data_IF_976728920667
#
_entry.id   IF_976728920667
#
_cell.length_a   1.000
_cell.length_b   1.000
_cell.length_c   1.000
_cell.angle_alpha   90.00
_cell.angle_beta   90.00
_cell.angle_gamma   90.00
#
_symmetry.space_group_name_H-M   'P 1'
#
loop_
_entity.id
_entity.type
_entity.pdbx_description
1 polymer ?
#
# COMPACT_ATOMS: atom_id res chain seq x y z
N UNK A 1 -32.12 -8.81 -40.96
CA UNK A 1 -31.82 -7.99 -40.42
C UNK A 1 -30.20 -8.12 -39.39
N UNK A 2 -29.37 -7.38 -39.60
CA UNK A 2 -28.04 -7.27 -39.25
C UNK A 2 -28.10 -7.48 -37.97
N UNK A 3 -27.91 -8.10 -36.38
CA UNK A 3 -27.51 -7.60 -35.31
C UNK A 3 -26.66 -6.12 -35.54
N UNK A 4 -26.60 -5.25 -34.76
CA UNK A 4 -25.39 -4.76 -34.37
C UNK A 4 -24.10 -5.18 -33.33
N UNK A 5 -23.05 -5.59 -33.94
CA UNK A 5 -21.76 -5.77 -33.63
C UNK A 5 -21.56 -4.78 -32.22
N UNK A 6 -21.85 -4.90 -31.00
CA UNK A 6 -21.26 -3.70 -29.96
C UNK A 6 -19.64 -3.85 -29.80
N UNK A 7 -19.13 -2.64 -30.69
CA UNK A 7 -17.97 -2.64 -30.40
C UNK A 7 -17.46 -2.23 -29.67
N UNK A 8 -16.28 -3.24 -29.22
CA UNK A 8 -14.85 -2.82 -28.70
C UNK A 8 -15.05 -1.80 -27.62
N UNK A 9 -14.38 -1.92 -26.39
CA UNK A 9 -13.14 -2.24 -25.56
C UNK A 9 -13.00 -0.25 -25.39
N UNK A 10 -13.96 0.75 -25.53
CA UNK A 10 -13.73 2.00 -25.09
C UNK A 10 -14.05 2.17 -23.91
N UNK A 11 -12.91 2.11 -22.34
CA UNK A 11 -12.59 2.28 -21.21
C UNK A 11 -13.98 3.18 -20.87
N UNK A 12 -14.47 3.28 -20.24
CA UNK A 12 -15.50 4.15 -19.96
C UNK A 12 -14.77 5.00 -18.40
N UNK A 13 -15.27 6.06 -18.88
CA UNK A 13 -14.77 7.50 -18.04
C UNK A 13 -15.83 7.87 -17.46
N UNK A 14 -15.27 8.88 -16.40
CA UNK A 14 -16.30 9.13 -15.10
C UNK A 14 -15.41 10.82 -15.24
N UNK A 15 -16.82 11.91 -15.11
CA UNK A 15 -16.36 13.31 -14.76
C UNK A 15 -16.07 14.08 -16.09
N UNK A 16 -16.69 15.17 -16.26
CA UNK A 16 -16.65 16.39 -17.33
C UNK A 16 -15.48 16.29 -17.98
N UNK A 17 -14.25 16.07 -17.42
CA UNK A 17 -13.47 16.07 -17.69
C UNK A 17 -12.52 14.77 -18.57
N UNK A 18 -13.20 13.54 -18.53
CA UNK A 18 -13.07 12.52 -19.15
C UNK A 18 -12.01 11.97 -18.77
N UNK A 19 -11.11 12.33 -17.63
CA UNK A 19 -9.82 11.67 -17.59
C UNK A 19 -9.60 10.55 -16.23
N UNK A 20 -10.65 10.31 -15.83
CA UNK A 20 -10.94 9.46 -14.86
C UNK A 20 -11.56 8.23 -15.08
N UNK A 21 -10.38 7.41 -15.32
CA UNK A 21 -11.46 5.24 -16.03
C UNK A 21 -12.01 5.09 -14.38
N UNK A 22 -12.71 4.48 -15.25
CA UNK A 22 -14.39 4.21 -14.67
C UNK A 22 -13.96 3.26 -13.37
N UNK A 23 -13.39 2.37 -13.86
CA UNK A 23 -12.95 0.83 -13.22
C UNK A 23 -11.98 1.25 -12.07
N UNK A 24 -10.82 2.73 -12.37
CA UNK A 24 -9.68 2.51 -11.28
C UNK A 24 -10.31 3.23 -10.06
N UNK A 25 -11.64 4.00 -10.81
CA UNK A 25 -12.43 4.81 -9.93
C UNK A 25 -13.57 4.21 -8.72
N UNK A 26 -14.06 3.50 -9.00
CA UNK A 26 -15.30 2.35 -8.65
C UNK A 26 -14.33 1.84 -7.78
N UNK A 27 -13.48 0.55 -7.80
CA UNK A 27 -12.26 0.14 -6.74
C UNK A 27 -11.46 0.93 -6.24
N UNK A 28 -11.14 2.01 -6.16
CA UNK A 28 -10.57 2.91 -4.75
C UNK A 28 -12.12 3.48 -3.71
N UNK A 29 -13.21 3.94 -4.69
CA UNK A 29 -14.19 3.71 -3.66
C UNK A 29 -14.69 2.60 -2.95
N UNK A 30 -14.75 1.34 -3.44
CA UNK A 30 -14.89 0.32 -2.81
C UNK A 30 -13.90 -0.07 -1.85
N UNK A 31 -12.53 0.28 -2.18
CA UNK A 31 -11.32 0.56 -1.24
C UNK A 31 -12.03 1.26 0.08
N UNK A 32 -11.95 2.66 -0.25
CA UNK A 32 -12.14 3.09 1.38
C UNK A 32 -13.54 2.87 1.85
N UNK A 33 -14.81 1.84 1.10
CA UNK A 33 -15.73 1.34 1.50
C UNK A 33 -14.97 0.49 2.90
N UNK A 34 -14.17 -0.31 2.62
CA UNK A 34 -13.93 -1.40 2.99
C UNK A 34 -13.19 -1.22 4.12
N UNK A 35 -12.10 0.21 4.21
CA UNK A 35 -11.12 0.49 4.86
C UNK A 35 -11.87 1.60 5.76
N UNK A 36 -13.16 1.79 6.17
CA UNK A 36 -14.12 1.61 6.86
C UNK A 36 -15.21 1.57 7.59
N UNK A 37 -14.93 0.24 6.65
CA UNK A 37 -15.76 -0.85 8.03
C UNK A 37 -17.03 -0.86 7.31
N UNK A 38 -17.56 -0.35 5.95
CA UNK A 38 -18.87 -0.59 5.14
C UNK A 38 -18.72 -1.68 3.93
N UNK A 39 -18.58 -3.31 4.83
CA UNK A 39 -18.62 -4.11 4.25
C UNK A 39 -19.49 -4.44 3.78
N UNK A 40 -20.61 -4.71 3.60
CA UNK A 40 -21.78 -4.98 2.63
C UNK A 40 -21.72 -3.86 1.70
N UNK A 41 -21.73 -2.32 1.87
CA UNK A 41 -21.86 -1.68 0.51
C UNK A 41 -20.99 -1.78 -0.12
N UNK A 42 -19.53 -2.34 0.11
CA UNK A 42 -18.47 -2.25 -0.31
C UNK A 42 -19.03 -3.92 -1.39
N UNK A 43 -19.39 -4.71 -1.18
CA UNK A 43 -19.52 -6.03 -1.88
C UNK A 43 -20.71 -5.46 -2.98
N UNK A 44 -22.22 -5.04 -2.33
CA UNK A 44 -23.11 -4.72 -3.35
C UNK A 44 -22.47 -3.27 -4.31
N UNK A 45 -21.17 -2.73 -3.84
CA UNK A 45 -20.90 -1.62 -4.80
C UNK A 45 -20.40 -2.63 -5.80
N UNK A 46 -19.43 -4.02 -5.60
CA UNK A 46 -18.71 -4.69 -6.61
C UNK A 46 -19.96 -5.46 -7.28
N UNK A 47 -20.54 -5.64 -6.32
CA UNK A 47 -22.26 -6.74 -7.43
C UNK A 47 -22.98 -5.41 -8.67
N UNK A 48 -23.13 -4.29 -8.17
CA UNK A 48 -23.96 -3.52 -8.97
C UNK A 48 -22.66 -2.93 -10.17
N UNK A 49 -21.85 -2.90 -9.62
CA UNK A 49 -20.73 -1.87 -11.14
C UNK A 49 -20.56 -2.87 -11.60
N UNK A 50 -20.11 -4.47 -11.26
CA UNK A 50 -19.64 -5.67 -12.17
C UNK A 50 -18.02 -5.12 -11.73
N UNK A 51 -17.39 -4.51 -10.92
CA UNK A 51 -16.28 -3.92 -11.04
C UNK A 51 -15.86 -4.77 -9.74
N UNK A 52 -15.25 -5.75 -9.68
CA UNK A 52 -14.27 -6.23 -8.26
C UNK A 52 -13.34 -5.83 -7.70
N UNK A 53 -12.93 -5.47 -6.79
CA UNK A 53 -11.77 -4.70 -5.74
C UNK A 53 -10.91 -5.34 -6.66
N UNK A 54 -10.70 -6.68 -6.47
CA UNK A 54 -9.41 -7.30 -7.09
C UNK A 54 -10.02 -8.48 -7.38
N UNK A 55 -8.86 -9.03 -9.09
CA UNK A 55 -9.21 -10.08 -9.72
C UNK A 55 -9.57 -11.34 -8.94
N UNK A 56 -10.18 -12.51 -9.38
CA UNK A 56 -10.34 -13.61 -8.88
C UNK A 56 -8.99 -14.65 -7.92
N UNK A 57 -7.87 -14.02 -9.10
CA UNK A 57 -6.50 -14.61 -8.53
C UNK A 57 -5.97 -13.93 -7.44
N UNK A 58 -6.13 -12.55 -7.30
CA UNK A 58 -5.77 -12.27 -6.05
C UNK A 58 -6.47 -11.83 -4.91
N UNK A 59 -7.50 -12.49 -4.86
CA UNK A 59 -8.18 -12.99 -4.24
C UNK A 59 -8.10 -13.95 -3.44
N UNK A 60 -7.56 -15.25 -4.31
CA UNK A 60 -6.90 -16.61 -3.96
C UNK A 60 -5.69 -16.04 -3.59
N UNK A 61 -4.39 -15.43 -4.30
CA UNK A 61 -3.13 -15.44 -3.38
C UNK A 61 -3.68 -14.45 -1.98
N UNK A 62 -3.93 -13.69 -2.13
CA UNK A 62 -4.47 -13.11 -0.50
C UNK A 62 -4.76 -14.01 0.80
N UNK A 63 -5.51 -14.96 0.40
CA UNK A 63 -6.16 -16.39 1.13
C UNK A 63 -5.19 -17.56 1.38
N UNK A 64 -3.94 -17.74 0.66
CA UNK A 64 -2.79 -18.40 0.79
C UNK A 64 -2.31 -17.99 1.26
N UNK A 65 -2.07 -16.32 1.12
CA UNK A 65 -0.88 -16.02 2.11
C UNK A 65 -1.36 -15.99 3.97
N UNK A 66 -2.97 -15.93 3.91
CA UNK A 66 -3.31 -15.75 5.35
C UNK A 66 -3.23 -17.12 6.03
N UNK A 67 -3.85 -17.84 5.18
CA UNK A 67 -3.91 -19.75 5.44
C UNK A 67 -2.39 -19.93 5.75
N UNK A 68 -1.50 -19.63 5.24
CA UNK A 68 -0.21 -20.11 5.70
C UNK A 68 0.01 -21.11 4.26
N UNK A 69 -0.44 -21.23 2.98
CA UNK A 69 -0.28 -21.66 2.01
C UNK A 69 0.87 -21.20 1.22
N UNK A 70 2.10 -21.76 1.49
CA UNK A 70 3.25 -20.46 0.85
C UNK A 70 3.97 -20.97 -0.26
N UNK A 71 3.71 -22.19 -0.85
CA UNK A 71 4.42 -23.26 -2.46
C UNK A 71 3.17 -22.49 -2.93
N UNK A 72 1.67 -22.57 -2.81
CA UNK A 72 0.76 -22.01 -3.75
C UNK A 72 0.38 -20.62 -3.83
N UNK A 73 0.63 -20.25 -2.62
CA UNK A 73 0.87 -18.19 -2.88
C UNK A 73 1.91 -18.26 -3.74
N UNK A 74 3.11 -18.81 -3.46
CA UNK A 74 4.39 -18.22 -4.68
C UNK A 74 3.90 -18.58 -5.94
N UNK A 75 3.42 -19.83 -6.05
CA UNK A 75 2.65 -20.31 -7.71
C UNK A 75 2.06 -19.48 -8.27
N UNK A 76 1.46 -18.58 -7.22
CA UNK A 76 0.00 -17.91 -7.59
C UNK A 76 0.11 -16.57 -8.02
N UNK A 77 1.44 -16.12 -7.32
CA UNK A 77 2.11 -14.79 -7.40
C UNK A 77 2.81 -14.62 -9.07
N UNK A 78 3.24 -15.82 -9.50
CA UNK A 78 3.94 -15.63 -10.53
C UNK A 78 2.71 -15.91 -11.57
N UNK A 79 1.86 -16.25 -11.45
CA UNK A 79 0.25 -16.16 -12.32
C UNK A 79 -0.29 -15.16 -12.62
N UNK A 80 0.07 -13.97 -11.40
CA UNK A 80 -0.96 -13.11 -11.23
C UNK A 80 -0.19 -11.93 -12.36
N UNK A 81 0.68 -12.17 -13.40
CA UNK A 81 1.02 -11.67 -14.74
C UNK A 81 1.57 -10.26 -14.28
N UNK A 82 2.42 -10.37 -13.73
CA UNK A 82 3.92 -9.35 -13.56
C UNK A 82 4.86 -9.33 -14.27
N UNK A 83 4.95 -8.44 -15.06
CA UNK A 83 6.02 -8.23 -15.91
C UNK A 83 7.70 -8.35 -15.25
N UNK A 84 7.82 -7.31 -13.59
CA UNK A 84 8.82 -7.24 -13.27
C UNK A 84 9.85 -8.29 -12.04
N UNK A 85 10.58 -9.17 -12.89
CA UNK A 85 10.77 -10.09 -12.42
C UNK A 85 11.74 -10.04 -11.38
N UNK A 86 11.98 -8.85 -11.03
CA UNK A 86 12.71 -7.90 -9.38
C UNK A 86 11.95 -8.20 -8.51
N UNK A 87 10.15 -7.53 -9.01
CA UNK A 87 8.96 -7.49 -7.68
C UNK A 87 8.78 -9.17 -7.51
N UNK A 88 8.76 -9.48 -8.70
CA UNK A 88 8.19 -11.44 -7.85
C UNK A 88 8.97 -11.94 -7.28
N UNK A 89 10.27 -11.83 -7.85
CA UNK A 89 11.57 -11.87 -6.84
C UNK A 89 11.52 -11.81 -5.77
N UNK A 90 11.61 -10.84 -5.13
CA UNK A 90 11.02 -9.82 -3.78
C UNK A 90 10.14 -10.24 -3.10
N UNK A 91 8.64 -10.25 -3.65
CA UNK A 91 7.41 -10.74 -2.99
C UNK A 91 8.27 -12.40 -2.97
N UNK A 92 8.37 -12.53 -3.66
CA UNK A 92 8.50 -14.35 -3.29
C UNK A 92 9.38 -14.70 -1.94
N UNK A 93 10.40 -13.90 -2.07
CA UNK A 93 11.44 -14.13 -1.14
C UNK A 93 10.65 -13.68 0.61
N UNK A 94 10.01 -12.56 0.80
CA UNK A 94 9.05 -12.53 1.69
C UNK A 94 8.18 -13.04 1.98
N UNK A 95 7.46 -14.00 0.78
CA UNK A 95 6.15 -14.99 1.31
C UNK A 95 7.50 -16.21 2.20
N UNK A 96 8.46 -16.68 0.96
CA UNK A 96 9.63 -17.39 2.00
C UNK A 96 10.36 -17.42 3.05
N UNK A 97 10.61 -15.98 3.46
CA UNK A 97 10.99 -15.65 4.37
C UNK A 97 10.26 -16.00 5.51
N UNK A 98 8.73 -15.90 5.62
CA UNK A 98 7.91 -15.99 6.50
C UNK A 98 7.45 -17.41 6.76
N UNK A 99 7.20 -18.15 5.35
CA UNK A 99 7.89 -19.91 5.85
C UNK A 99 8.52 -20.39 6.40
N UNK A 100 9.95 -19.93 6.43
CA UNK A 100 11.21 -20.17 7.18
C UNK A 100 11.16 -19.77 8.29
N UNK A 101 10.44 -19.00 8.71
CA UNK A 101 10.60 -18.54 10.34
C UNK A 101 9.33 -19.31 10.79
N UNK A 102 8.27 -19.33 10.63
CA UNK A 102 7.54 -20.36 10.80
C UNK A 102 7.89 -21.99 10.72
N UNK A 103 8.52 -22.57 9.91
CA UNK A 103 9.12 -23.72 10.53
C UNK A 103 10.25 -23.74 11.64
N UNK A 104 10.47 -22.79 11.31
CA UNK A 104 11.53 -22.44 12.84
C UNK A 104 11.42 -22.50 14.26
N UNK A 105 9.96 -21.77 14.53
CA UNK A 105 9.02 -21.45 15.23
C UNK A 105 8.28 -23.09 15.50
N UNK A 106 8.17 -24.10 14.55
CA UNK A 106 7.78 -25.62 14.83
C UNK A 106 8.67 -26.37 14.82
N UNK A 107 10.44 -25.65 15.31
CA UNK A 107 11.17 -26.75 15.72
C UNK A 107 11.51 -27.49 14.26
N UNK A 108 11.03 -27.06 13.32
CA UNK A 108 11.14 -27.96 11.55
C UNK A 108 12.79 -27.52 11.14
N UNK A 109 13.52 -27.68 11.56
CA UNK A 109 14.69 -27.15 11.45
C UNK A 109 15.22 -27.22 10.11
N UNK A 110 15.52 -28.97 9.60
CA UNK A 110 15.23 -28.93 8.40
C UNK A 110 14.64 -28.77 7.19
N UNK A 111 13.11 -28.52 7.31
CA UNK A 111 12.15 -27.85 6.50
C UNK A 111 13.01 -26.69 6.45
N UNK A 112 12.84 -25.64 7.26
CA UNK A 112 13.44 -24.29 7.17
C UNK A 112 14.80 -24.50 6.28
N UNK A 113 15.57 -25.27 6.67
CA UNK A 113 17.14 -25.41 5.75
C UNK A 113 16.81 -25.99 4.36
N UNK A 114 16.24 -26.44 4.50
CA UNK A 114 15.29 -27.07 2.87
C UNK A 114 15.06 -25.81 2.54
N UNK A 115 13.63 -25.16 2.78
CA UNK A 115 13.33 -23.88 2.03
C UNK A 115 14.65 -22.75 1.59
N UNK A 116 15.52 -22.65 3.05
CA UNK A 116 16.59 -21.59 2.51
C UNK A 116 17.53 -22.11 1.68
N UNK A 117 17.67 -23.41 1.28
CA UNK A 117 18.65 -23.75 0.19
C UNK A 117 18.15 -24.12 -1.26
N UNK A 118 16.85 -24.32 -1.21
CA UNK A 118 16.22 -24.85 -2.43
C UNK A 118 15.42 -23.86 -2.83
N UNK A 119 14.72 -22.75 -2.28
CA UNK A 119 13.70 -21.76 -2.51
C UNK A 119 14.52 -20.30 -2.59
N UNK A 120 14.79 -19.88 -1.32
CA UNK A 120 15.18 -18.55 -0.98
C UNK A 120 16.33 -18.55 -1.95
N UNK A 121 17.57 -19.20 -1.65
CA UNK A 121 18.90 -18.95 -2.16
C UNK A 121 18.93 -19.03 -3.79
N UNK A 122 18.13 -19.63 -4.59
CA UNK A 122 17.53 -19.38 -5.87
C UNK A 122 17.35 -18.06 -6.57
N UNK A 123 16.51 -17.36 -5.33
CA UNK A 123 16.37 -16.17 -6.09
C UNK A 123 17.40 -15.40 -6.41
N UNK A 124 18.60 -15.72 -5.97
CA UNK A 124 19.47 -14.86 -6.09
C UNK A 124 19.27 -13.58 -5.85
N UNK A 125 18.84 -13.07 -4.51
CA UNK A 125 18.83 -11.59 -3.91
C UNK A 125 18.56 -11.28 -2.41
N UNK A 126 18.57 -10.51 -2.00
CA UNK A 126 19.21 -10.10 -0.60
C UNK A 126 20.22 -10.74 0.15
N UNK A 127 21.38 -11.04 -0.24
CA UNK A 127 22.43 -12.08 0.02
C UNK A 127 22.85 -11.78 1.46
N UNK A 128 22.76 -10.35 2.19
CA UNK A 128 22.81 -10.08 3.25
C UNK A 128 22.28 -10.90 4.21
N UNK A 129 21.00 -10.65 3.92
CA UNK A 129 19.83 -11.16 4.68
C UNK A 129 19.55 -12.81 4.62
N UNK A 130 19.84 -13.36 3.28
CA UNK A 130 19.78 -14.76 3.64
C UNK A 130 21.49 -15.68 4.35
N UNK A 131 22.57 -14.49 4.45
CA UNK A 131 23.55 -15.03 5.52
C UNK A 131 22.66 -15.03 6.80
N UNK A 132 22.19 -13.63 6.81
CA UNK A 132 21.30 -13.78 8.80
C UNK A 132 20.42 -14.78 8.79
N UNK A 133 19.09 -15.10 7.89
CA UNK A 133 18.39 -16.73 7.57
C UNK A 133 19.52 -17.57 8.03
N UNK A 134 20.48 -17.69 7.51
CA UNK A 134 21.89 -18.85 8.05
C UNK A 134 22.36 -18.42 9.20
N UNK A 135 22.49 -17.78 9.87
CA UNK A 135 22.90 -17.63 11.52
C UNK A 135 21.56 -17.89 12.34
N UNK A 136 21.08 -17.52 11.97
CA UNK A 136 19.68 -18.43 12.90
C UNK A 136 19.12 -19.66 13.14
N UNK A 137 19.68 -20.28 11.96
CA UNK A 137 19.58 -22.07 12.05
C UNK A 137 20.58 -22.00 13.12
N UNK A 138 21.46 -21.78 12.84
CA UNK A 138 22.94 -22.11 13.91
C UNK A 138 22.74 -21.48 15.60
N UNK A 139 22.66 -20.45 15.87
CA UNK A 139 22.68 -19.49 16.75
C UNK A 139 21.06 -18.74 16.64
N UNK A 140 20.38 -19.53 17.51
CA UNK A 140 18.69 -18.97 17.54
C UNK A 140 18.79 -17.74 18.64
N UNK A 141 20.01 -17.76 19.69
CA UNK A 141 19.68 -16.54 20.84
C UNK A 141 20.67 -15.22 20.54
N UNK A 142 20.89 -15.71 19.15
CA UNK A 142 21.77 -14.16 18.51
C UNK A 142 20.98 -13.33 17.72
N UNK A 143 19.74 -13.50 17.27
CA UNK A 143 18.64 -12.98 16.67
C UNK A 143 18.26 -11.69 17.02
N UNK A 144 18.12 -12.03 17.95
CA UNK A 144 17.17 -10.53 18.93
C UNK A 144 18.60 -9.58 18.78
N UNK A 145 19.45 -9.52 18.40
CA UNK A 145 20.03 -7.82 18.76
C UNK A 145 20.56 -7.23 17.51
N UNK A 146 19.81 -7.28 16.06
CA UNK A 146 20.03 -6.35 15.32
C UNK A 146 18.36 -6.09 14.66
N UNK A 147 17.42 -6.19 14.82
CA UNK A 147 16.43 -5.49 14.90
C UNK A 147 15.95 -4.45 15.96
N UNK A 148 15.46 -3.25 15.35
CA UNK A 148 15.33 -1.85 16.38
C UNK A 148 13.75 -2.61 17.21
N UNK A 149 14.00 -1.65 18.52
CA UNK A 149 13.15 -1.90 20.07
C UNK A 149 11.85 -2.14 19.71
N UNK A 150 10.84 -1.88 18.00
CA UNK A 150 9.69 -1.92 17.90
C UNK A 150 8.87 -2.90 16.95
N UNK A 151 9.39 -4.15 16.91
CA UNK A 151 8.96 -5.23 16.58
C UNK A 151 8.71 -6.63 17.27
N UNK A 152 7.61 -7.00 16.88
CA UNK A 152 7.50 -7.90 17.76
C UNK A 152 7.99 -8.92 18.20
N UNK A 153 7.76 -9.62 19.32
CA UNK A 153 8.54 -10.92 19.80
C UNK A 153 8.69 -12.06 19.54
N UNK A 154 7.80 -12.13 18.10
CA UNK A 154 7.56 -13.43 17.63
C UNK A 154 8.83 -12.94 16.16
N UNK A 155 9.64 -14.06 16.01
CA UNK A 155 10.42 -14.56 14.59
C UNK A 155 9.68 -14.40 13.74
N UNK A 156 8.84 -15.15 13.50
CA UNK A 156 7.74 -14.43 12.03
C UNK A 156 6.72 -13.78 12.76
N UNK A 157 6.62 -12.72 11.78
CA UNK A 157 5.57 -11.53 11.86
C UNK A 157 4.21 -12.25 11.66
N UNK A 158 2.99 -11.65 11.96
CA UNK A 158 1.89 -11.66 11.52
C UNK A 158 1.41 -11.96 10.24
N UNK A 159 0.62 -13.01 9.62
CA UNK A 159 0.68 -13.17 8.30
C UNK A 159 -0.26 -11.62 7.36
N UNK A 160 -1.21 -11.14 8.51
CA UNK A 160 -1.32 -9.92 8.19
C UNK A 160 -0.39 -8.68 7.99
N UNK A 161 0.43 -8.74 8.99
CA UNK A 161 1.51 -7.56 8.61
C UNK A 161 2.59 -7.79 7.44
N UNK A 162 2.76 -9.21 6.79
CA UNK A 162 3.23 -9.58 5.78
C UNK A 162 2.39 -9.33 4.95
N UNK A 163 1.32 -9.60 4.35
CA UNK A 163 0.33 -9.34 3.40
C UNK A 163 0.56 -7.94 2.96
N UNK A 164 0.26 -6.72 4.18
CA UNK A 164 0.63 -5.51 4.11
C UNK A 164 2.00 -4.89 3.51
N UNK A 165 3.20 -5.67 4.33
CA UNK A 165 4.58 -5.48 3.09
C UNK A 165 4.56 -6.09 1.52
N UNK A 166 3.75 -6.70 1.25
CA UNK A 166 3.84 -7.46 0.26
C UNK A 166 2.80 -6.46 -0.84
N UNK A 167 1.44 -6.05 -0.24
CA UNK A 167 0.92 -4.87 -0.44
C UNK A 167 1.26 -3.54 -1.08
N UNK A 168 2.75 -3.03 -0.33
CA UNK A 168 4.00 -1.99 -0.05
C UNK A 168 5.07 -2.62 -1.69
N UNK A 169 5.00 -3.70 -2.22
CA UNK A 169 6.06 -4.17 -3.08
C UNK A 169 5.06 -4.11 -4.67
N UNK A 170 4.17 -4.65 -4.74
CA UNK A 170 3.32 -4.62 -5.46
C UNK A 170 2.63 -3.62 -6.14
N UNK A 171 2.93 -3.80 -8.05
CA UNK A 171 1.94 -2.39 -8.10
C UNK A 171 0.89 -1.90 -8.43
N UNK A 172 0.23 -0.53 -7.95
CA UNK A 172 -1.45 -0.31 -7.72
C UNK A 172 -2.24 -0.91 -8.45
N UNK A 173 -2.00 -1.16 -9.62
CA UNK A 173 -3.24 -2.44 -10.75
C UNK A 173 -3.05 -3.05 -10.16
N UNK A 174 -2.51 -3.66 -9.15
CA UNK A 174 -2.08 -5.50 -8.67
C UNK A 174 -3.26 -5.39 -7.31
N UNK A 175 -2.55 -4.58 -6.49
CA UNK A 175 -2.99 -4.39 -5.09
C UNK A 175 -2.94 -3.18 -4.85
N UNK A 176 -4.24 -2.26 -4.58
CA UNK A 176 -4.69 -0.92 -4.58
C UNK A 176 -4.15 -0.58 -2.70
N UNK A 177 -3.12 0.11 -2.87
CA UNK A 177 -2.73 1.23 -1.64
C UNK A 177 -3.62 1.25 -0.82
N UNK A 178 -3.23 1.44 0.50
CA UNK A 178 -4.46 1.39 2.01
C UNK A 178 -4.98 3.55 1.24
N UNK A 179 -5.91 3.67 1.93
CA UNK A 179 -6.01 5.09 2.27
C UNK A 179 -5.87 6.03 0.64
N UNK A 180 -5.61 4.80 -0.46
CA UNK A 180 -5.62 5.73 -1.99
C UNK A 180 -6.59 6.49 -2.02
N UNK A 181 -7.66 6.41 -1.87
CA UNK A 181 -8.80 7.81 -2.06
C UNK A 181 -8.77 8.89 -1.16
N UNK A 182 -8.27 8.93 -0.01
CA UNK A 182 -8.19 9.59 1.40
C UNK A 182 -6.80 10.38 0.88
N UNK A 183 -5.91 10.13 0.52
CA UNK A 183 -4.58 11.04 -0.27
C UNK A 183 -4.88 11.50 -1.25
N UNK A 184 -5.82 10.75 -2.48
CA UNK A 184 -6.12 11.70 -3.35
C UNK A 184 -6.91 13.33 -3.28
N UNK A 185 -7.95 12.79 -2.32
CA UNK A 185 -8.28 13.99 -1.50
C UNK A 185 -7.78 14.95 -1.17
N UNK A 186 -6.81 14.33 -0.30
CA UNK A 186 -5.83 15.38 0.36
C UNK A 186 -4.96 16.01 -0.58
N UNK A 187 -4.80 15.54 -1.24
CA UNK A 187 -3.64 15.71 -2.50
C UNK A 187 -4.58 16.99 -3.40
N UNK A 188 -5.83 16.62 -3.44
CA UNK A 188 -7.09 17.94 -4.56
C UNK A 188 -7.16 19.14 -2.83
N UNK A 189 -7.27 18.91 -1.77
CA UNK A 189 -7.02 20.22 -1.59
C UNK A 189 -6.03 21.05 -0.69
N UNK A 190 -4.97 20.19 -1.05
CA UNK A 190 -3.70 20.78 -1.02
C UNK A 190 -3.70 21.72 -1.95
N UNK A 191 -3.64 20.96 -3.51
CA UNK A 191 -3.63 22.44 -4.59
C UNK A 191 -4.51 23.01 -4.59
N UNK A 192 -5.90 23.01 -3.52
CA UNK A 192 -7.03 24.68 -3.93
C UNK A 192 -6.63 24.83 -2.94
N UNK A 193 -6.03 24.89 -1.72
CA UNK A 193 -5.27 25.71 -0.83
C UNK A 193 -3.49 26.48 -1.57
N UNK A 194 -3.03 25.78 -2.19
CA UNK A 194 -2.14 26.15 -3.00
C UNK A 194 -2.89 27.84 -3.79
N UNK A 195 -4.09 27.32 -4.67
CA UNK A 195 -4.39 27.95 -5.68
C UNK A 195 -5.01 29.17 -4.80
N UNK A 196 -5.12 29.30 -3.73
CA UNK A 196 -6.19 30.44 -3.05
C UNK A 196 -5.24 31.30 -3.33
N UNK A 197 -5.36 32.96 -3.99
CA UNK A 197 -4.50 34.12 -3.48
C UNK A 197 -4.65 34.91 -2.61
N UNK A 198 -6.12 34.34 -1.23
CA UNK A 198 -5.81 34.68 -0.26
C UNK A 198 -5.59 33.91 0.80
N UNK A 199 -4.80 32.97 0.70
CA UNK A 199 -4.89 32.03 1.86
C UNK A 199 -3.92 32.77 2.75
N UNK A 200 -4.07 32.97 4.19
CA UNK A 200 -3.10 33.00 5.21
C UNK A 200 -2.75 33.19 6.61
N UNK A 201 -3.47 31.64 6.40
CA UNK A 201 -4.27 31.47 7.87
C UNK A 201 -3.69 29.76 7.86
N UNK A 202 -3.23 29.07 8.51
CA UNK A 202 -2.64 27.86 8.96
C UNK A 202 -3.95 27.13 9.34
N UNK A 203 -5.00 27.77 9.90
CA UNK A 203 -6.14 26.87 10.77
C UNK A 203 -7.60 27.43 10.19
N UNK A 204 -7.67 27.04 8.97
CA UNK A 204 -8.77 27.36 8.08
C UNK A 204 -8.91 25.83 7.81
N UNK A 205 -10.54 25.65 8.10
CA UNK A 205 -10.49 23.73 8.25
C UNK A 205 -11.30 23.95 6.07
N UNK A 206 -10.99 23.07 5.27
CA UNK A 206 -11.06 23.02 4.35
C UNK A 206 -12.21 22.19 4.11
N UNK A 207 -13.48 22.48 3.09
CA UNK A 207 -14.42 21.82 3.12
C UNK A 207 -14.37 20.74 1.70
N UNK A 208 -14.26 19.40 2.38
CA UNK A 208 -14.92 18.41 1.05
C UNK A 208 -16.12 19.11 0.05
N UNK A 209 -17.19 19.62 0.20
CA UNK A 209 -18.32 19.99 -0.34
C UNK A 209 -18.50 21.33 -1.32
N UNK A 210 -17.20 21.84 -1.03
CA UNK A 210 -17.19 23.29 -2.10
C UNK A 210 -15.33 23.60 -1.89
N UNK A 211 -15.49 23.85 -3.13
CA UNK A 211 -14.02 24.90 -3.52
C UNK A 211 -13.29 25.66 -2.62
N UNK A 212 -12.00 25.64 -2.08
CA UNK A 212 -11.69 26.14 -1.32
C UNK A 212 -11.39 27.98 -1.75
N UNK A 213 -11.99 28.77 -1.12
CA UNK A 213 -11.75 29.98 -1.20
C UNK A 213 -12.15 30.94 -0.03
N UNK A 214 -10.40 31.92 0.22
CA UNK A 214 -10.81 32.86 1.10
C UNK A 214 -11.21 34.08 0.84
N UNK A 215 -11.44 34.83 1.52
CA UNK A 215 -11.63 36.15 1.25
C UNK A 215 -11.03 37.21 1.62
N UNK A 216 -10.66 38.23 1.00
CA UNK A 216 -9.77 39.28 0.80
C UNK A 216 -9.60 40.23 2.09
N UNK A 217 -10.66 40.19 3.15
CA UNK A 217 -10.48 40.43 4.28
C UNK A 217 -9.49 39.74 4.92
N UNK A 218 -9.02 38.50 5.17
CA UNK A 218 -8.48 37.37 5.71
C UNK A 218 -7.26 37.96 5.27
N UNK A 219 -6.43 38.99 4.25
CA UNK A 219 -5.26 39.26 4.17
C UNK A 219 -4.81 39.90 5.51
N UNK A 220 -3.86 40.13 6.51
CA UNK A 220 -3.74 41.02 7.26
C UNK A 220 -3.18 42.44 6.97
N UNK A 221 -3.72 42.86 7.16
CA UNK A 221 -3.95 44.61 6.73
C UNK A 221 -3.11 45.49 7.61
N UNK A 222 -2.90 45.41 8.87
CA UNK A 222 -1.96 45.52 10.03
C UNK A 222 -0.83 45.03 10.22
N UNK A 223 0.32 44.92 10.19
CA UNK A 223 1.61 44.65 11.22
C UNK A 223 1.25 44.38 12.18
N UNK A 224 0.96 43.18 13.07
CA UNK A 224 1.09 42.99 14.29
C UNK A 224 2.28 43.10 15.15
N UNK A 225 3.27 42.95 14.63
CA UNK A 225 4.94 42.84 15.30
C UNK A 225 5.17 43.92 14.37
N UNK A 226 6.22 44.56 14.87
CA UNK A 226 7.46 45.62 14.79
C UNK A 226 8.49 45.22 15.68
N UNK A 227 9.63 44.61 15.06
CA UNK A 227 11.04 44.06 15.58
C UNK A 227 11.67 45.59 16.28
N UNK A 228 11.34 45.75 16.85
CA UNK A 228 12.41 47.29 17.29
C UNK A 228 13.58 46.16 17.53
N UNK A 229 14.32 46.27 16.78
CA UNK A 229 16.35 46.23 16.72
C UNK A 229 16.55 47.76 17.32
N UNK A 230 16.48 47.70 18.33
CA UNK A 230 17.62 48.91 19.11
C UNK A 230 19.24 48.17 19.41
N UNK A 231 19.79 48.20 18.47
CA UNK A 231 21.41 48.09 18.76
C UNK A 231 22.14 48.89 19.60
N UNK A 232 22.67 49.01 20.58
CA UNK A 232 23.74 49.34 21.31
C UNK A 232 23.93 48.78 22.51
N UNK A 233 25.33 47.83 22.01
CA UNK A 233 26.51 48.30 23.17
C UNK A 233 27.81 47.59 21.81
N UNK A 234 28.47 48.83 21.41
CA UNK A 234 29.77 49.50 21.13
C UNK A 234 30.12 50.90 21.77
N UNK A 235 31.11 50.49 22.78
CA UNK A 235 32.14 51.30 23.51
C UNK A 235 31.82 51.25 24.81
#
# INVERSE_FOLDING_TARGET
MARPLQSDGGEEVVGSKGVIKKVEFVRIIAKALYSLGYRRSGAHLEEESGIPLHSSIINVFMRQVLEGDWDESVATLHNIGLTDEMIIKSASFLILEQKFFEFLNEEKVMDALKTLRTEISPLCINHGRVRELSLSIVSPSHCFTVRSPKQDTSRARSRTKLLEELQKLLPPTVMIPERRLEHLVEQALGLQRDACMFHNSLDEEISLFADHQCARDQIPSYALQVRFYFGNQIL
#
